data_IF_911639249330
#
_entry.id   IF_911639249330
#
_cell.length_a   1.000
_cell.length_b   1.000
_cell.length_c   1.000
_cell.angle_alpha   90.00
_cell.angle_beta   90.00
_cell.angle_gamma   90.00
#
_symmetry.space_group_name_H-M   'P 1'
#
loop_
_entity.id
_entity.type
_entity.pdbx_description
1 polymer ?
#
# COMPACT_ATOMS: atom_id res chain seq x y z
N UNK A 1 -8.47 4.90 -13.54
CA UNK A 1 -8.87 4.80 -12.19
C UNK A 1 -8.93 3.22 -12.18
N UNK A 2 -7.89 2.60 -10.59
CA UNK A 2 -8.40 1.07 -10.55
C UNK A 2 -9.59 0.79 -10.31
N UNK A 3 -10.37 0.17 -11.61
CA UNK A 3 -12.09 -0.32 -11.34
C UNK A 3 -12.02 -1.29 -10.35
N UNK A 4 -12.89 -0.96 -9.46
CA UNK A 4 -13.18 -2.50 -8.53
C UNK A 4 -12.42 -2.57 -7.56
N UNK A 5 -11.26 -1.54 -7.33
CA UNK A 5 -10.34 -1.46 -5.97
C UNK A 5 -11.32 -0.31 -5.29
N UNK A 6 -10.53 -0.31 -3.45
CA UNK A 6 -10.50 0.52 -2.59
C UNK A 6 -10.45 1.73 -3.41
N UNK A 7 -11.23 2.73 -2.96
CA UNK A 7 -10.96 4.64 -3.29
C UNK A 7 -9.22 4.98 -2.76
N UNK A 8 -8.76 4.35 -1.89
CA UNK A 8 -7.61 4.55 -1.62
C UNK A 8 -6.17 3.80 -2.18
N UNK A 9 -6.60 2.43 -2.82
CA UNK A 9 -5.52 1.33 -3.55
C UNK A 9 -4.89 2.44 -4.22
N UNK A 10 -5.03 2.89 -5.14
CA UNK A 10 -3.98 3.70 -6.21
C UNK A 10 -3.21 4.63 -5.61
N UNK A 11 -3.80 5.32 -4.44
CA UNK A 11 -2.74 6.39 -3.65
C UNK A 11 -1.70 5.45 -2.87
N UNK A 12 -2.07 4.35 -2.08
CA UNK A 12 -1.15 3.34 -1.21
C UNK A 12 0.17 2.94 -2.53
N UNK A 13 -0.56 2.55 -3.14
CA UNK A 13 0.13 2.07 -4.47
C UNK A 13 1.13 2.84 -4.86
N UNK A 14 1.21 4.28 -5.40
CA UNK A 14 2.12 4.99 -5.89
C UNK A 14 2.93 5.34 -4.58
N UNK A 15 2.72 5.42 -3.53
CA UNK A 15 3.34 5.84 -2.33
C UNK A 15 4.28 3.67 -2.03
N UNK A 16 4.03 3.34 -2.31
CA UNK A 16 4.20 2.38 -1.80
C UNK A 16 5.51 2.08 -2.88
N UNK A 17 5.36 2.81 -4.25
CA UNK A 17 6.75 2.29 -5.25
C UNK A 17 7.74 3.49 -5.12
N UNK A 18 7.02 4.35 -4.75
CA UNK A 18 7.87 5.64 -4.00
C UNK A 18 8.28 5.28 -2.62
N UNK A 19 8.43 4.47 -2.11
CA UNK A 19 9.06 4.07 -0.72
C UNK A 19 8.35 5.10 0.53
N UNK A 20 7.31 6.08 0.36
CA UNK A 20 6.89 6.47 1.29
C UNK A 20 5.79 5.99 2.54
N UNK A 21 5.22 4.98 1.96
CA UNK A 21 4.51 4.02 2.83
C UNK A 21 5.34 2.77 3.43
N UNK A 22 5.37 2.38 4.34
CA UNK A 22 6.01 0.85 4.76
C UNK A 22 5.19 0.19 4.97
N UNK A 23 5.82 -1.25 5.14
CA UNK A 23 4.68 -2.91 5.01
C UNK A 23 3.91 -2.29 6.64
N UNK A 24 4.34 -1.75 7.60
CA UNK A 24 3.79 -1.89 8.61
C UNK A 24 2.32 -0.51 8.21
N UNK A 25 2.80 0.16 8.45
CA UNK A 25 1.46 1.53 7.26
C UNK A 25 0.34 0.72 7.03
N UNK A 26 0.62 0.13 5.76
CA UNK A 26 0.00 -1.04 4.68
C UNK A 26 -0.80 -1.97 5.75
N UNK A 27 -0.28 -2.52 6.89
CA UNK A 27 -0.90 -3.59 7.65
C UNK A 27 -2.14 -2.22 8.15
N UNK A 28 -1.87 -1.38 9.13
CA UNK A 28 -2.59 -0.44 9.72
C UNK A 28 -3.77 0.01 8.71
N UNK A 29 -3.35 0.46 7.47
CA UNK A 29 -4.53 0.68 6.47
C UNK A 29 -5.39 -0.37 6.00
N UNK A 30 -5.19 -1.70 6.27
CA UNK A 30 -6.20 -2.61 6.04
C UNK A 30 -6.89 -2.47 7.23
N UNK A 31 -6.36 -2.10 8.86
CA UNK A 31 -7.19 -2.78 9.85
C UNK A 31 -8.32 -1.49 10.00
N UNK A 32 -7.98 -0.27 9.50
CA UNK A 32 -8.76 0.90 9.13
C UNK A 32 -9.70 0.99 8.10
N UNK A 33 -9.82 -0.26 7.36
CA UNK A 33 -10.75 -0.23 6.21
C UNK A 33 -10.46 0.41 5.26
N UNK A 34 -9.31 1.25 4.46
CA UNK A 34 -9.11 1.89 3.55
C UNK A 34 -8.71 1.33 2.14
N UNK A 35 -7.47 0.07 2.57
CA UNK A 35 -8.02 -0.45 1.13
C UNK A 35 -7.99 -1.95 1.53
N UNK A 36 -8.10 -3.31 1.19
CA UNK A 36 -8.45 -4.30 1.53
C UNK A 36 -7.13 -5.67 1.81
N UNK A 37 -7.24 -6.54 2.44
CA UNK A 37 -6.24 -7.35 2.54
C UNK A 37 -5.84 -7.77 1.09
N UNK A 38 -6.60 -8.26 0.41
CA UNK A 38 -6.35 -8.67 -1.03
C UNK A 38 -5.07 -7.36 -1.70
N UNK A 39 -5.54 -6.40 -1.34
CA UNK A 39 -5.53 -5.38 -1.95
C UNK A 39 -3.93 -4.81 -1.78
N UNK A 40 -4.38 -4.77 -0.12
CA UNK A 40 -2.50 -4.98 0.57
C UNK A 40 -1.37 -5.77 0.13
N UNK A 41 -1.41 -7.06 0.15
CA UNK A 41 -1.02 -8.16 -0.98
C UNK A 41 -0.21 -7.88 -2.32
N UNK A 42 -1.22 -7.22 -2.94
CA UNK A 42 -1.16 -6.92 -4.35
C UNK A 42 -0.20 -5.67 -4.50
N UNK A 43 -0.11 -4.48 -3.74
CA UNK A 43 1.03 -3.69 -3.21
C UNK A 43 1.68 -4.34 -3.18
N UNK A 44 2.10 -4.96 -2.50
CA UNK A 44 2.88 -5.70 -1.86
C UNK A 44 4.13 -6.71 -2.88
N UNK A 45 3.31 -7.01 -3.75
CA UNK A 45 3.85 -7.95 -5.09
C UNK A 45 4.89 -7.31 -5.55
N UNK A 46 4.88 -5.83 -5.71
CA UNK A 46 5.62 -4.62 -6.69
C UNK A 46 7.32 -4.93 -5.97
N UNK A 47 8.04 -4.40 -6.15
CA UNK A 47 9.16 -3.88 -5.26
C UNK A 47 8.70 -2.59 -4.25
N UNK A 48 9.21 -2.45 -3.20
CA UNK A 48 9.23 -1.21 -2.65
C UNK A 48 10.39 -0.04 -3.45
N UNK A 49 10.02 1.52 -3.16
CA UNK A 49 10.96 2.19 -3.69
C UNK A 49 11.62 2.69 -1.95
N UNK A 50 12.46 3.90 -2.37
CA UNK A 50 13.55 3.76 -0.90
C UNK A 50 13.84 5.27 -0.69
N UNK A 51 12.39 6.06 -0.47
CA UNK A 51 12.37 7.30 0.24
C UNK A 51 12.64 7.47 1.26
N UNK A 52 12.24 5.99 2.35
CA UNK A 52 12.15 6.11 3.69
C UNK A 52 12.56 4.55 4.15
N UNK A 53 13.73 4.20 5.47
CA UNK A 53 13.68 2.74 5.40
C UNK A 53 12.12 2.24 5.38
N UNK A 54 11.86 0.70 5.89
CA UNK A 54 10.96 0.21 5.49
C UNK A 54 10.91 -0.29 7.12
N UNK A 55 9.55 -0.12 7.63
CA UNK A 55 8.96 -0.72 9.30
C UNK A 55 8.10 -1.90 8.53
N UNK A 56 8.40 -3.11 9.01
CA UNK A 56 7.54 -4.23 8.86
C UNK A 56 7.03 -5.06 10.14
#
# INVERSE_FOLDING_TARGET
>A
MFEGKSRYYGHFYYCWLNGSVTTKELYIHVENGMITEEERAEIMENPRGDAFPDEV
#
